data_IF_152298458138
#
_entry.id   IF_152298458138
#
_cell.length_a   1.000
_cell.length_b   1.000
_cell.length_c   1.000
_cell.angle_alpha   90.00
_cell.angle_beta   90.00
_cell.angle_gamma   90.00
#
_symmetry.space_group_name_H-M   'P 1'
#
loop_
_entity.id
_entity.type
_entity.pdbx_description
1 polymer ?
#
# COMPACT_ATOMS: atom_id res chain seq x y z
N UNK A 1 -25.55 1.98 -7.12
CA UNK A 1 -24.73 1.70 -5.67
C UNK A 1 -25.13 0.75 -5.26
N UNK A 2 -24.48 -0.42 -5.03
CA UNK A 2 -24.99 -1.40 -4.24
C UNK A 2 -24.61 -1.25 -2.47
N UNK A 3 -25.36 -1.22 -1.84
CA UNK A 3 -25.38 -1.03 -0.71
C UNK A 3 -25.12 -2.31 0.63
N UNK A 4 -25.34 -3.15 -0.58
CA UNK A 4 -24.99 -4.85 0.32
C UNK A 4 -23.75 -4.94 0.28
N UNK A 5 -23.20 -5.41 1.86
CA UNK A 5 -22.11 -5.86 2.02
C UNK A 5 -22.15 -6.94 2.90
N UNK A 6 -20.82 -7.55 3.31
CA UNK A 6 -21.09 -9.30 4.16
C UNK A 6 -20.20 -8.59 5.31
N UNK A 7 -20.53 -8.33 6.43
CA UNK A 7 -19.47 -8.08 7.51
C UNK A 7 -21.02 -7.97 8.95
N UNK A 8 -20.80 -8.33 9.97
CA UNK A 8 -21.23 -8.95 11.21
C UNK A 8 -21.44 -6.47 11.75
N UNK A 9 -19.80 -6.58 11.97
CA UNK A 9 -19.61 -4.95 12.32
C UNK A 9 -18.49 -4.59 11.49
N UNK A 10 -18.58 -3.29 11.20
CA UNK A 10 -17.84 -2.17 10.45
C UNK A 10 -16.35 -1.86 10.77
N UNK A 11 -16.67 -2.03 12.42
CA UNK A 11 -15.62 -1.60 13.09
C UNK A 11 -14.43 -2.97 12.91
N UNK A 12 -14.84 -4.21 13.26
CA UNK A 12 -14.23 -5.40 13.31
C UNK A 12 -13.52 -5.54 12.19
N UNK A 13 -14.47 -5.07 11.11
CA UNK A 13 -14.04 -5.70 9.29
C UNK A 13 -12.36 -6.24 9.07
N UNK A 14 -11.88 -4.67 9.32
CA UNK A 14 -10.67 -4.66 8.94
C UNK A 14 -9.80 -6.05 9.46
N UNK A 15 -9.42 -5.58 10.71
CA UNK A 15 -8.79 -6.77 11.53
C UNK A 15 -9.69 -8.23 11.65
N UNK A 16 -10.49 -8.57 11.21
CA UNK A 16 -11.66 -10.31 10.85
C UNK A 16 -10.63 -10.08 9.50
N UNK A 17 -10.76 -9.26 8.38
CA UNK A 17 -10.21 -9.65 6.98
C UNK A 17 -8.34 -10.07 7.02
N UNK A 18 -7.86 -9.41 7.92
CA UNK A 18 -6.29 -9.37 7.94
C UNK A 18 -5.95 -10.75 8.89
N UNK A 19 -6.72 -10.84 10.15
CA UNK A 19 -6.54 -12.24 10.48
C UNK A 19 -6.67 -13.26 9.81
N UNK A 20 -7.82 -13.68 8.74
CA UNK A 20 -7.77 -14.78 8.16
C UNK A 20 -6.77 -14.98 6.91
N UNK A 21 -5.82 -13.76 6.54
CA UNK A 21 -4.57 -14.40 5.72
C UNK A 21 -3.65 -15.45 6.25
N UNK A 22 -4.15 -14.81 7.55
CA UNK A 22 -3.09 -16.06 8.67
C UNK A 22 -3.27 -17.18 8.83
N UNK A 23 -4.50 -17.73 8.47
CA UNK A 23 -5.35 -18.79 8.80
C UNK A 23 -5.20 -19.55 7.29
N UNK A 24 -5.34 -18.52 6.11
CA UNK A 24 -5.40 -19.37 5.03
C UNK A 24 -3.86 -19.55 4.12
N UNK A 25 -3.04 -18.84 4.86
CA UNK A 25 -1.51 -18.80 4.36
C UNK A 25 -0.68 -19.02 5.88
N UNK A 26 0.19 -20.14 5.77
CA UNK A 26 0.37 -20.57 7.57
C UNK A 26 2.27 -19.54 7.56
N UNK A 27 2.67 -19.73 6.13
CA UNK A 27 3.90 -18.62 6.11
C UNK A 27 4.00 -16.98 6.70
N UNK A 28 2.45 -16.38 6.47
CA UNK A 28 2.09 -15.34 7.20
C UNK A 28 1.92 -14.94 8.56
N UNK A 29 1.63 -14.12 9.06
CA UNK A 29 1.49 -13.88 11.02
C UNK A 29 1.20 -12.56 10.88
N UNK A 30 -0.14 -11.83 11.83
CA UNK A 30 -0.91 -10.50 12.28
C UNK A 30 0.00 -10.29 12.80
N UNK A 31 0.11 -9.16 13.15
CA UNK A 31 0.07 -8.24 14.27
C UNK A 31 -1.03 -7.15 14.48
N UNK A 32 -2.44 -7.96 15.58
CA UNK A 32 -3.61 -7.16 14.78
C UNK A 32 -3.73 -6.19 15.92
N UNK A 33 -2.60 -5.45 16.38
CA UNK A 33 -2.94 -3.84 17.31
C UNK A 33 -2.49 -2.96 16.09
N UNK A 34 -1.36 -3.49 15.29
CA UNK A 34 -0.93 -2.30 14.46
C UNK A 34 -1.40 -2.71 12.78
N UNK A 35 -2.55 -3.97 12.74
CA UNK A 35 -2.57 -4.46 11.70
C UNK A 35 -1.51 -4.56 10.43
N UNK A 36 -0.51 -5.18 10.99
CA UNK A 36 0.52 -5.96 10.41
C UNK A 36 0.59 -6.67 9.50
N UNK A 37 0.05 -6.92 8.48
CA UNK A 37 0.78 -8.78 7.85
C UNK A 37 1.99 -8.92 7.24
N UNK A 38 2.55 -10.14 7.68
CA UNK A 38 4.13 -10.30 7.45
C UNK A 38 4.20 -11.35 7.50
N UNK A 39 5.61 -11.62 6.65
CA UNK A 39 6.36 -13.04 6.86
C UNK A 39 6.41 -13.58 7.96
N UNK A 40 6.39 -14.52 8.19
CA UNK A 40 6.93 -15.29 9.78
C UNK A 40 8.83 -15.04 9.51
N UNK A 41 9.50 -15.00 10.44
CA UNK A 41 10.69 -14.93 10.32
C UNK A 41 11.13 -16.40 9.76
N UNK A 42 10.64 -17.48 10.13
CA UNK A 42 11.29 -18.79 9.48
C UNK A 42 11.03 -18.90 8.30
N UNK A 43 9.69 -17.68 7.56
CA UNK A 43 9.82 -18.15 6.13
C UNK A 43 10.13 -16.89 5.22
N UNK A 44 10.54 -15.72 5.90
CA UNK A 44 11.40 -14.59 5.68
C UNK A 44 12.74 -14.76 4.96
N UNK A 45 13.11 -14.97 3.83
CA UNK A 45 14.44 -15.09 3.17
C UNK A 45 15.37 -13.69 3.53
N UNK A 46 16.67 -14.27 4.25
CA UNK A 46 17.70 -12.77 4.19
C UNK A 46 17.71 -11.84 2.89
N UNK A 47 17.13 -11.29 2.74
CA UNK A 47 17.19 -9.99 1.76
C UNK A 47 16.54 -8.78 2.37
N UNK A 48 16.71 -7.91 0.98
CA UNK A 48 16.07 -6.57 1.55
C UNK A 48 14.65 -6.91 1.62
N UNK A 49 14.02 -6.26 2.84
CA UNK A 49 13.13 -6.11 3.03
C UNK A 49 12.03 -5.36 2.07
N UNK A 50 11.04 -5.89 1.72
CA UNK A 50 9.98 -4.68 1.27
C UNK A 50 9.07 -4.43 2.30
N UNK A 51 8.64 -3.23 2.17
CA UNK A 51 7.44 -3.29 3.03
C UNK A 51 6.40 -1.89 1.86
N UNK A 52 5.21 -1.89 2.33
CA UNK A 52 4.13 -1.55 1.64
C UNK A 52 2.44 -1.08 2.70
N UNK A 53 1.91 -0.53 2.24
CA UNK A 53 0.82 -0.41 2.72
C UNK A 53 -0.27 1.06 2.36
N UNK A 54 -1.19 1.11 3.11
CA UNK A 54 -2.46 2.20 2.75
C UNK A 54 -3.65 2.03 3.01
N UNK A 55 -4.68 2.97 2.90
CA UNK A 55 -6.31 2.32 3.43
C UNK A 55 -6.05 0.54 2.67
N UNK A 56 -7.43 0.59 4.26
CA UNK A 56 -8.15 -0.86 3.36
C UNK A 56 -9.13 -0.52 2.74
N UNK A 57 -9.21 -2.14 1.83
CA UNK A 57 -10.53 -1.68 0.67
C UNK A 57 -10.20 -1.64 -0.47
N UNK A 58 -8.57 -2.39 -0.88
CA UNK A 58 -8.23 -2.20 -1.73
C UNK A 58 -7.49 -3.59 -2.39
N UNK A 59 -7.77 -4.53 -1.44
CA UNK A 59 -7.78 -6.11 -1.52
C UNK A 59 -7.85 -6.55 -2.83
N UNK A 60 -6.73 -7.01 -3.35
CA UNK A 60 -5.40 -7.97 -2.21
C UNK A 60 -4.62 -6.73 -2.34
N UNK A 61 -4.61 -5.57 -2.62
CA UNK A 61 -3.54 -4.76 -2.12
C UNK A 61 -3.84 -4.14 -0.59
N UNK A 62 -2.14 -4.35 0.30
CA UNK A 62 -1.18 -4.55 0.04
C UNK A 62 -1.25 -6.09 1.04
N UNK A 63 -1.89 -6.61 1.74
CA UNK A 63 -2.14 -7.62 2.15
C UNK A 63 -1.92 -8.76 1.71
N UNK A 64 -2.62 -8.99 0.49
CA UNK A 64 -2.18 -10.38 -0.35
C UNK A 64 -1.26 -10.43 -1.34
N UNK A 65 -0.54 -9.43 -1.71
CA UNK A 65 1.17 -9.42 -2.01
C UNK A 65 2.15 -9.70 -0.61
N UNK A 66 1.84 -9.94 0.53
CA UNK A 66 3.01 -10.22 1.33
C UNK A 66 3.26 -11.64 1.36
N UNK A 67 4.36 -11.96 0.36
CA UNK A 67 4.95 -13.75 -0.13
C UNK A 67 6.19 -13.45 -0.50
N UNK A 68 7.19 -15.00 -0.53
CA UNK A 68 7.96 -14.91 -1.35
C UNK A 68 8.29 -14.23 -2.83
N UNK A 69 9.21 -13.92 -3.07
CA UNK A 69 9.50 -12.39 -4.17
C UNK A 69 8.10 -11.39 -4.42
N UNK A 70 7.21 -11.46 -3.34
CA UNK A 70 6.86 -9.90 -3.40
C UNK A 70 7.04 -9.01 -2.21
N UNK A 71 5.94 -8.27 -0.59
CA UNK A 71 6.81 -8.00 0.04
C UNK A 71 6.86 -8.97 1.53
N UNK A 72 7.14 -8.51 2.21
CA UNK A 72 7.61 -8.55 3.64
C UNK A 72 6.86 -8.67 4.39
N UNK A 73 6.32 -7.38 4.30
CA UNK A 73 5.19 -7.17 5.35
C UNK A 73 4.43 -5.74 4.61
N UNK A 74 3.31 -5.87 4.96
CA UNK A 74 1.99 -5.03 4.85
C UNK A 74 1.17 -4.39 5.82
N UNK A 75 0.94 -3.06 5.99
CA UNK A 75 0.60 -2.54 7.27
C UNK A 75 -0.91 -1.62 6.43
N UNK A 76 -1.98 -1.91 7.02
CA UNK A 76 -2.88 -1.42 7.10
C UNK A 76 -3.32 -0.50 7.67
N UNK A 77 -4.27 0.49 6.91
CA UNK A 77 -4.82 1.55 7.67
C UNK A 77 -6.61 1.34 7.99
N UNK A 78 -7.47 2.29 7.91
CA UNK A 78 -8.76 1.99 7.72
C UNK A 78 -8.95 2.34 6.37
N UNK A 79 -10.67 1.79 6.14
CA UNK A 79 -11.14 1.74 4.89
C UNK A 79 -10.43 3.31 4.58
N UNK A 80 -9.88 3.01 3.09
CA UNK A 80 -9.86 4.24 2.22
C UNK A 80 -8.89 5.48 3.18
N UNK A 81 -8.18 5.27 4.20
CA UNK A 81 -7.38 5.91 5.06
C UNK A 81 -6.33 4.99 5.44
N UNK A 82 -5.12 6.08 5.23
CA UNK A 82 -3.82 5.81 5.34
C UNK A 82 -3.59 5.01 6.94
N UNK A 83 -2.57 3.94 7.29
CA UNK A 83 -1.97 3.62 8.62
C UNK A 83 -1.15 4.81 9.06
N UNK A 84 -1.27 5.48 10.45
CA UNK A 84 -0.30 5.91 11.18
C UNK A 84 1.38 5.31 10.84
N UNK A 85 1.60 7.00 11.05
CA UNK A 85 3.35 6.52 11.28
C UNK A 85 4.07 5.97 12.13
N UNK A 86 3.03 5.49 13.20
CA UNK A 86 3.58 4.83 14.48
C UNK A 86 3.32 3.30 13.95
N UNK A 87 2.20 3.23 12.97
CA UNK A 87 1.66 1.74 13.12
C UNK A 87 3.17 0.90 11.64
N UNK A 88 3.41 1.96 10.66
CA UNK A 88 4.13 1.89 9.83
C UNK A 88 5.75 1.52 10.49
N UNK A 89 5.68 2.61 11.41
CA UNK A 89 6.60 2.19 12.29
C UNK A 89 7.36 1.21 12.84
N UNK A 90 6.48 0.42 13.46
CA UNK A 90 6.01 -0.96 13.86
C UNK A 90 6.36 -2.00 12.49
N UNK A 91 5.88 -2.04 12.04
CA UNK A 91 6.11 -2.74 10.58
C UNK A 91 7.64 -2.60 10.12
N UNK A 92 8.37 -1.77 9.66
CA UNK A 92 9.80 -1.30 9.34
C UNK A 92 10.40 -1.95 10.94
N UNK A 93 10.04 -1.66 12.05
CA UNK A 93 11.14 -2.00 12.88
C UNK A 93 11.41 -3.07 13.41
N UNK A 94 10.06 -3.69 13.69
CA UNK A 94 10.06 -4.85 14.30
C UNK A 94 9.06 -6.10 13.57
N UNK A 95 9.02 -5.59 12.63
CA UNK A 95 7.97 -6.77 11.60
C UNK A 95 8.72 -7.22 10.53
N UNK A 96 10.28 -6.88 10.09
CA UNK A 96 10.88 -7.85 9.31
C UNK A 96 12.26 -7.46 9.43
N UNK A 97 13.10 -7.69 8.48
CA UNK A 97 14.44 -7.77 8.78
C UNK A 97 14.79 -6.85 8.09
N UNK A 98 16.09 -6.00 8.85
CA UNK A 98 16.80 -4.88 8.58
C UNK A 98 18.11 -4.96 7.98
N UNK A 99 18.68 -6.10 7.80
CA UNK A 99 20.24 -6.56 8.00
C UNK A 99 20.61 -6.27 6.50
N UNK A 100 19.94 -5.68 5.49
CA UNK A 100 19.60 -5.67 4.25
C UNK A 100 19.65 -4.91 3.95
N UNK A 101 18.64 -3.97 4.81
CA UNK A 101 17.75 -2.88 4.66
C UNK A 101 16.71 -2.84 4.17
N UNK A 102 15.77 -1.77 4.26
CA UNK A 102 14.15 -2.14 4.09
C UNK A 102 13.94 -0.86 2.80
N UNK A 103 13.06 -1.19 1.56
CA UNK A 103 12.37 -0.64 0.96
C UNK A 103 10.76 -0.34 1.16
N UNK A 104 10.37 1.31 1.63
CA UNK A 104 8.79 1.30 1.48
C UNK A 104 8.60 1.28 0.20
N UNK A 105 7.04 0.98 -0.72
CA UNK A 105 6.79 0.96 -1.58
C UNK A 105 5.54 1.70 -1.33
N UNK A 106 5.15 2.50 -2.02
CA UNK A 106 3.87 3.38 -1.54
C UNK A 106 3.21 4.45 -2.58
N UNK A 107 1.84 3.89 -2.73
CA UNK A 107 0.71 4.74 -3.69
C UNK A 107 1.31 6.38 -3.33
N UNK A 108 0.94 7.21 -4.13
CA UNK A 108 0.85 8.46 -4.69
C UNK A 108 -0.20 8.91 -3.80
N UNK A 109 -0.48 9.16 -2.39
CA UNK A 109 -1.83 9.16 -1.78
C UNK A 109 -0.86 10.41 -0.48
N UNK A 110 -1.49 11.86 -0.72
CA UNK A 110 -1.22 12.45 0.57
C UNK A 110 -0.56 12.06 1.93
N UNK A 111 -2.03 10.96 2.53
CA UNK A 111 -1.51 10.53 3.78
C UNK A 111 -0.64 9.80 3.69
N UNK A 112 -0.50 8.62 2.78
CA UNK A 112 0.76 7.54 2.91
C UNK A 112 1.85 8.34 2.56
N UNK A 113 2.17 9.18 1.55
CA UNK A 113 3.23 10.12 1.49
C UNK A 113 3.55 10.75 3.02
N UNK A 114 3.11 11.11 3.69
CA UNK A 114 3.33 11.88 4.76
C UNK A 114 3.49 10.75 6.02
N UNK A 115 2.67 10.01 6.44
CA UNK A 115 2.52 8.67 7.20
C UNK A 115 4.33 8.23 7.26
N UNK A 116 4.40 7.07 5.75
CA UNK A 116 5.47 7.11 5.34
C UNK A 116 6.67 7.28 5.51
N UNK A 117 6.73 8.83 5.10
CA UNK A 117 8.33 9.40 5.26
C UNK A 117 8.09 9.72 6.54
N UNK A 118 7.49 9.73 7.25
CA UNK A 118 7.42 9.99 8.84
C UNK A 118 8.18 9.24 9.72
N UNK A 119 7.55 7.42 9.10
CA UNK A 119 8.34 6.44 9.60
C UNK A 119 9.49 5.74 9.30
N UNK A 120 9.91 6.33 8.03
CA UNK A 120 11.01 6.20 7.46
C UNK A 120 11.85 7.05 7.52
N UNK A 121 11.55 8.19 8.03
CA UNK A 121 13.05 9.07 8.90
C UNK A 121 13.11 8.97 10.46
N UNK A 122 12.10 8.08 11.21
CA UNK A 122 12.22 8.04 12.28
C UNK A 122 13.38 6.88 12.26
N UNK A 123 12.95 6.02 11.28
CA UNK A 123 13.71 4.49 11.64
C UNK A 123 15.13 4.67 10.95
N UNK A 124 15.38 5.47 10.08
CA UNK A 124 16.47 6.06 10.01
C UNK A 124 17.10 6.81 11.22
N UNK A 125 16.45 7.52 11.34
CA UNK A 125 17.03 8.35 12.85
C UNK A 125 17.75 7.28 14.17
N UNK A 126 16.89 6.21 13.79
CA UNK A 126 16.90 5.14 14.96
C UNK A 126 18.42 3.80 14.16
N UNK A 127 19.12 3.90 13.27
CA UNK A 127 20.14 3.58 12.28
C UNK A 127 19.41 2.49 11.92
N UNK A 128 18.11 2.17 11.45
CA UNK A 128 17.99 1.54 10.01
C UNK A 128 17.94 2.22 8.57
N UNK A 129 18.30 1.08 8.01
CA UNK A 129 19.05 1.52 6.32
C UNK A 129 17.52 1.18 5.90
N UNK A 130 17.18 2.58 5.83
CA UNK A 130 15.90 2.41 5.04
C UNK A 130 15.31 3.08 3.85
N UNK A 131 15.04 2.86 2.35
CA UNK A 131 14.59 4.03 1.46
C UNK A 131 12.72 3.95 1.26
N UNK A 132 12.71 4.83 0.24
CA UNK A 132 11.06 4.91 -0.09
C UNK A 132 11.06 5.00 -1.34
N UNK A 133 9.91 4.69 -2.08
CA UNK A 133 9.33 5.06 -3.80
C UNK A 133 8.40 4.88 -3.65
N UNK A 134 7.59 6.27 -4.24
CA UNK A 134 6.44 6.43 -4.34
C UNK A 134 6.05 6.50 -5.55
N UNK A 135 5.07 6.06 -5.79
CA UNK A 135 4.28 5.29 -6.89
C UNK A 135 3.46 6.05 -7.71
N UNK A 136 3.42 6.84 -8.74
CA UNK A 136 2.15 7.77 -9.14
C UNK A 136 1.94 7.69 -10.32
N UNK A 137 1.29 6.02 -11.47
CA UNK A 137 1.59 5.47 -12.14
C UNK A 137 -0.21 6.49 -13.04
N UNK A 138 -0.90 6.98 -12.20
CA UNK A 138 -1.94 7.25 -13.09
C UNK A 138 -2.50 8.65 -13.62
N UNK A 139 -2.40 8.27 -15.34
CA UNK A 139 -2.52 9.37 -15.94
C UNK A 139 -3.88 9.77 -16.12
N UNK A 140 -4.61 9.25 -15.66
CA UNK A 140 -6.31 10.09 -15.61
C UNK A 140 -6.50 11.51 -15.34
N UNK A 141 -5.53 12.10 -14.59
CA UNK A 141 -5.05 13.73 -14.51
C UNK A 141 -4.17 13.81 -15.43
N UNK A 142 -3.82 14.61 -15.84
CA UNK A 142 -3.00 14.91 -16.85
C UNK A 142 -1.70 15.90 -15.76
N UNK A 143 -0.64 16.02 -16.18
CA UNK A 143 0.74 16.29 -15.18
C UNK A 143 0.15 18.00 -14.74
N UNK A 144 -0.65 18.83 -15.14
CA UNK A 144 -0.51 19.90 -15.22
C UNK A 144 -1.82 20.57 -14.02
N UNK A 145 -2.54 18.98 -14.02
CA UNK A 145 -3.68 19.36 -12.77
C UNK A 145 -3.38 18.92 -11.84
N UNK A 146 -1.86 17.84 -11.31
CA UNK A 146 -1.63 16.84 -10.64
C UNK A 146 -1.40 17.84 -9.36
N UNK A 147 -1.61 19.23 -9.24
CA UNK A 147 -1.51 19.83 -8.00
C UNK A 147 0.18 19.39 -7.68
N UNK A 148 0.70 19.74 -6.31
CA UNK A 148 1.66 19.76 -5.76
C UNK A 148 2.30 18.33 -5.41
N UNK A 149 1.54 17.31 -5.29
CA UNK A 149 2.01 16.17 -4.73
C UNK A 149 1.97 15.24 -6.22
N UNK A 150 1.42 15.76 -7.62
CA UNK A 150 1.98 14.65 -8.78
C UNK A 150 0.49 13.68 -8.59
N UNK A 151 1.04 13.09 -9.62
CA UNK A 151 -0.30 11.55 -10.13
C UNK A 151 -0.50 11.09 -8.77
N UNK A 152 -1.42 10.79 -8.65
CA UNK A 152 -1.78 9.27 -7.75
C UNK A 152 -1.13 7.82 -8.49
N UNK A 153 -0.63 7.46 -7.06
CA UNK A 153 -0.66 5.88 -7.73
C UNK A 153 -1.97 4.68 -7.58
N UNK A 154 -2.03 4.17 -8.57
CA UNK A 154 -3.25 3.33 -8.78
C UNK A 154 -2.67 1.40 -8.71
N UNK A 155 -3.48 0.39 -9.87
CA UNK A 155 -2.79 -0.49 -10.02
C UNK A 155 -1.34 -0.88 -10.26
N UNK A 156 -0.84 0.04 -10.84
CA UNK A 156 0.81 0.19 -11.40
C UNK A 156 1.34 -0.45 -10.44
N UNK A 157 1.06 0.01 -9.24
CA UNK A 157 2.25 -0.16 -7.87
C UNK A 157 2.40 -1.55 -7.58
N UNK A 158 1.62 -2.59 -8.27
CA UNK A 158 1.66 -4.30 -7.71
C UNK A 158 3.03 -4.43 -8.97
N UNK A 159 3.21 -4.19 -10.38
CA UNK A 159 4.17 -4.49 -11.05
C UNK A 159 5.53 -3.76 -10.18
N UNK A 160 5.30 -2.31 -9.83
CA UNK A 160 7.09 -1.79 -8.58
C UNK A 160 7.10 -2.83 -7.72
N UNK A 161 5.93 -3.40 -7.10
CA UNK A 161 6.39 -4.03 -6.17
C UNK A 161 6.95 -6.36 -6.91
N UNK A 162 6.13 -5.93 -7.65
CA UNK A 162 6.68 -7.32 -8.19
C UNK A 162 8.62 -7.51 -8.40
N UNK A 163 8.72 -6.56 -9.48
CA UNK A 163 10.25 -6.17 -9.87
C UNK A 163 11.03 -6.09 -8.63
N UNK A 164 10.52 -5.10 -7.86
CA UNK A 164 11.72 -4.79 -6.31
C UNK A 164 11.69 -5.82 -5.79
N UNK A 165 10.56 -6.87 -5.82
CA UNK A 165 10.90 -8.15 -4.80
C UNK A 165 11.68 -9.26 -5.77
N UNK A 166 11.63 -8.93 -6.72
CA UNK A 166 12.38 -9.73 -7.75
C UNK A 166 14.03 -9.56 -7.60
N UNK A 167 13.94 -8.16 -7.56
CA UNK A 167 15.53 -8.18 -6.94
C UNK A 167 16.04 -8.42 -5.60
N UNK A 168 14.92 -8.12 -4.85
CA UNK A 168 15.74 -8.87 -3.52
C UNK A 168 15.55 -9.93 -3.48
N UNK A 169 14.62 -10.79 -3.91
CA UNK A 169 15.52 -12.30 -3.99
C UNK A 169 16.33 -12.62 -4.70
N UNK A 170 16.78 -11.82 -5.35
CA UNK A 170 18.34 -11.98 -6.15
C UNK A 170 19.48 -11.97 -5.40
N UNK A 171 19.41 -11.19 -4.41
CA UNK A 171 20.24 -10.66 -3.30
C UNK A 171 20.96 -9.06 -3.79
N UNK A 172 19.99 -8.55 -4.28
CA UNK A 172 20.49 -7.39 -5.10
C UNK A 172 20.65 -6.58 -3.78
N UNK A 173 21.49 -5.24 -3.61
CA UNK A 173 21.74 -4.29 -2.38
C UNK A 173 20.20 -3.37 -2.48
N UNK A 174 20.44 -2.45 -1.07
CA UNK A 174 18.64 -1.71 -1.52
C UNK A 174 18.75 -0.42 -2.27
N UNK A 175 19.85 -0.10 -2.45
CA UNK A 175 20.34 0.77 -3.55
C UNK A 175 19.95 0.46 -4.84
N UNK A 176 20.06 -0.66 -5.18
CA UNK A 176 20.01 -1.04 -6.46
C UNK A 176 18.54 -1.91 -6.48
N UNK A 177 18.02 -2.55 -5.57
CA UNK A 177 16.62 -2.52 -5.34
C UNK A 177 15.48 -0.97 -6.04
N UNK A 178 15.95 -0.43 -5.13
CA UNK A 178 15.77 1.37 -5.07
C UNK A 178 15.64 2.03 -5.85
N UNK A 179 17.09 1.60 -6.80
CA UNK A 179 16.61 2.28 -8.16
C UNK A 179 16.21 1.98 -9.24
N UNK A 180 16.05 0.50 -9.40
CA UNK A 180 15.14 -0.07 -10.08
C UNK A 180 13.88 0.42 -10.20
N UNK A 181 13.14 -0.01 -8.82
CA UNK A 181 12.17 0.60 -8.61
C UNK A 181 11.41 1.75 -8.84
N UNK A 182 11.67 2.80 -8.71
CA UNK A 182 11.80 4.20 -9.35
C UNK A 182 12.31 4.31 -10.49
N UNK A 183 12.82 3.39 -10.95
CA UNK A 183 13.14 3.51 -13.24
C UNK A 183 11.69 2.81 -13.39
N UNK A 184 11.29 1.80 -13.13
CA UNK A 184 10.09 0.94 -13.11
C UNK A 184 8.96 1.99 -12.55
N UNK A 185 8.96 2.59 -11.96
CA UNK A 185 7.56 3.70 -11.57
C UNK A 185 7.20 4.83 -12.57
N UNK A 186 8.82 5.28 -13.31
CA UNK A 186 8.99 6.49 -13.94
C UNK A 186 8.17 6.05 -15.30
N UNK A 187 8.83 4.46 -15.18
CA UNK A 187 8.42 4.51 -17.03
C UNK A 187 6.63 3.44 -16.87
N UNK A 188 5.85 3.58 -15.99
CA UNK A 188 4.49 3.01 -15.85
C UNK A 188 3.84 3.97 -15.82
N UNK A 189 2.30 3.97 -16.66
CA UNK A 189 0.96 4.26 -16.34
C UNK A 189 -0.11 3.62 -16.78
N UNK A 190 -0.70 4.02 -15.57
CA UNK A 190 -2.49 3.21 -15.95
C UNK A 190 -3.24 4.33 -15.90
N UNK A 191 -4.36 3.74 -16.44
CA UNK A 191 -5.94 4.74 -16.42
C UNK A 191 -7.00 4.03 -15.81
N UNK A 192 -7.74 4.58 -15.19
CA UNK A 192 -8.91 3.70 -15.04
C UNK A 192 -10.28 4.34 -15.25
N UNK A 193 -10.96 3.83 -15.11
CA UNK A 193 -12.51 4.49 -15.33
C UNK A 193 -13.64 3.53 -14.42
N UNK A 194 -14.47 4.23 -14.40
CA UNK A 194 -15.77 3.36 -13.15
C UNK A 194 -16.94 3.88 -13.23
N UNK A 195 -18.18 2.79 -13.52
CA UNK A 195 -20.00 3.22 -13.90
C UNK A 195 -20.38 4.28 -13.07
N UNK A 196 -19.46 3.48 -11.05
CA UNK A 196 -20.31 3.97 -10.57
C UNK A 196 -19.08 3.98 -8.64
N UNK A 197 -19.84 4.88 -8.57
CA UNK A 197 -19.22 4.96 -6.91
C UNK A 197 -19.26 3.89 -6.22
N UNK A 198 -18.39 3.61 -5.16
CA UNK A 198 -18.08 2.33 -4.00
C UNK A 198 -18.76 2.89 -2.70
N UNK A 199 -19.95 2.12 -1.99
CA UNK A 199 -20.21 2.06 -1.02
C UNK A 199 -19.11 2.11 0.15
N UNK A 200 -18.78 2.58 1.47
CA UNK A 200 -18.51 2.74 2.45
C UNK A 200 -19.08 1.56 3.65
N UNK A 201 -18.53 0.49 4.08
CA UNK A 201 -19.02 -0.18 5.21
C UNK A 201 -19.21 0.72 6.31
N UNK A 202 -20.52 0.84 6.95
CA UNK A 202 -20.60 2.07 8.41
C UNK A 202 -21.06 3.32 7.87
N UNK A 203 -20.80 3.74 6.80
CA UNK A 203 -21.05 5.24 6.47
C UNK A 203 -22.95 5.09 5.89
N UNK A 204 -23.05 6.20 6.19
CA UNK A 204 -24.89 6.49 5.82
C UNK A 204 -25.17 6.63 3.79
N UNK A 205 -25.99 6.42 3.77
CA UNK A 205 -26.50 6.68 2.05
C UNK A 205 -26.40 7.94 2.05
N UNK A 206 -25.64 8.36 0.66
CA UNK A 206 -25.55 9.58 -0.04
C UNK A 206 -26.98 9.25 -1.23
N UNK A 207 -27.65 10.33 -0.48
CA UNK A 207 -28.94 10.38 -1.58
C UNK A 207 -28.97 10.67 -3.19
N UNK A 208 -29.02 9.87 -4.13
CA UNK A 208 -28.21 10.03 -5.75
C UNK A 208 -29.18 10.64 -6.21
N UNK A 209 -30.17 11.80 -5.94
CA UNK A 209 -30.46 12.46 -6.47
C UNK A 209 -29.03 13.80 -7.16
N UNK A 210 -28.34 13.92 -6.62
CA UNK A 210 -27.23 15.10 -6.78
C UNK A 210 -26.14 14.64 -7.51
N UNK A 211 -26.00 13.52 -8.52
CA UNK A 211 -25.19 13.00 -9.25
C UNK A 211 -25.25 12.55 -10.13
N UNK A 212 -25.60 13.04 -10.91
CA UNK A 212 -25.34 13.58 -13.07
C UNK A 212 -24.39 12.91 -13.41
N UNK A 213 -24.80 11.88 -14.04
CA UNK A 213 -23.46 11.34 -15.50
C UNK A 213 -22.43 11.72 -15.65
N UNK A 214 -21.27 10.90 -15.85
CA UNK A 214 -19.92 11.02 -16.20
C UNK A 214 -19.97 12.19 -16.24
N UNK A 215 -18.96 13.04 -15.73
CA UNK A 215 -18.25 14.53 -15.69
C UNK A 215 -17.97 15.03 -17.37
N UNK A 216 -19.10 15.37 -18.03
CA UNK A 216 -19.47 16.04 -19.66
C UNK A 216 -18.98 18.01 -18.92
N UNK A 217 -18.00 18.02 -18.45
CA UNK A 217 -17.65 19.49 -18.47
C UNK A 217 -16.54 19.55 -19.39
N UNK A 218 -17.79 20.38 -20.54
CA UNK A 218 -16.70 20.73 -21.63
C UNK A 218 -16.16 22.02 -21.01
N UNK A 219 -15.27 22.79 -21.29
CA UNK A 219 -14.29 23.84 -20.54
C UNK A 219 -15.22 24.92 -21.62
N UNK A 220 -15.66 26.41 -21.17
CA UNK A 220 -15.70 27.62 -21.12
C UNK A 220 -14.28 27.82 -21.65
#
# INVERSE_FOLDING_TARGET
>A
MSTKHFFNDPTHLVNSALLATSLTNPALAVDSHHKIVYLRPSDAPSQVSLVSGGGSGHEPSFTGLVGQGLLTASVAGTIFASPSAEQISAGIVTRVDTDKGVLAIIMNYTGDVLNFGMAVEKAKSAGVKVDMVVVGDDVGVGRAKAGKVGRRGIAGTVLVVKIAGALAELGYSLEDVTKIANLTAENLVSVGASLDHVHVPGRELVDQNDSDRLSTKRPK
#
